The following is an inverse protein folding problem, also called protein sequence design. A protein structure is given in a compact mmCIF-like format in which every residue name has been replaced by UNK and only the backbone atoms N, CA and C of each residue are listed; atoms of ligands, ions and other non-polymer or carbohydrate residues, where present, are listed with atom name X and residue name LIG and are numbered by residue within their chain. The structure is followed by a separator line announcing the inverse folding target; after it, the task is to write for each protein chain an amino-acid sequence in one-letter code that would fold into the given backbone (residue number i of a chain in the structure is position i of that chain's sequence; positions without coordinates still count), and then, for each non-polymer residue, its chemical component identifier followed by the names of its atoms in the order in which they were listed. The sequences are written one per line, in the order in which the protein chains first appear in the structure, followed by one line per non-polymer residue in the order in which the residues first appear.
data_IF_221700991990
#
_entry.id   IF_221700991990
#
_cell.length_a   1.000
_cell.length_b   1.000
_cell.length_c   1.000
_cell.angle_alpha   90.00
_cell.angle_beta   90.00
_cell.angle_gamma   90.00
#
_symmetry.space_group_name_H-M   'P 1'
#
loop_
_entity.id
_entity.type
_entity.pdbx_description
1 polymer ?
#
# COMPACT_ATOMS: atom_id res chain seq x y z
N UNK A 1 -18.94 -7.92 -1.69
CA UNK A 1 -18.40 -6.11 -2.09
C UNK A 1 -19.31 -5.67 -3.35
N UNK A 2 -20.55 -5.48 -3.08
CA UNK A 2 -21.41 -4.56 -3.72
C UNK A 2 -22.39 -3.65 -3.16
N UNK A 3 -22.75 -2.66 -2.80
CA UNK A 3 -23.39 -1.62 -2.26
C UNK A 3 -24.54 -1.28 -3.27
N UNK A 4 -24.45 -1.66 -4.32
CA UNK A 4 -26.08 -0.88 -5.07
C UNK A 4 -26.89 -2.00 -5.81
N UNK A 5 -27.85 -1.83 -6.44
CA UNK A 5 -28.60 -2.66 -7.45
C UNK A 5 -27.83 -2.82 -8.96
N UNK A 6 -27.99 -4.36 -9.76
CA UNK A 6 -27.35 -4.51 -10.56
C UNK A 6 -27.49 -3.92 -11.56
N UNK A 7 -28.09 -2.99 -12.09
CA UNK A 7 -28.31 -1.98 -13.23
C UNK A 7 -27.83 -0.81 -13.63
N UNK A 8 -27.63 -0.20 -12.50
CA UNK A 8 -27.37 1.37 -12.23
C UNK A 8 -26.17 1.66 -12.68
N UNK A 9 -25.60 3.07 -13.26
CA UNK A 9 -24.60 3.14 -13.65
C UNK A 9 -23.50 3.00 -12.57
N UNK A 10 -23.45 3.33 -11.46
CA UNK A 10 -23.23 3.20 -10.19
C UNK A 10 -22.26 1.49 -10.32
N UNK A 11 -23.66 0.77 -10.28
CA UNK A 11 -23.18 -1.18 -9.93
C UNK A 11 -22.51 -1.40 -11.37
N UNK A 12 -21.99 -0.93 -12.59
CA UNK A 12 -21.95 -1.16 -13.47
C UNK A 12 -19.89 -1.02 -13.21
N UNK A 13 -20.05 0.39 -12.51
CA UNK A 13 -18.43 1.06 -12.36
C UNK A 13 -17.99 -0.26 -11.01
N UNK A 14 -18.45 -0.46 -9.94
CA UNK A 14 -18.65 -1.05 -9.15
C UNK A 14 -17.65 -2.78 -9.34
N UNK A 15 -18.87 -3.63 -10.79
CA UNK A 15 -18.33 -4.87 -10.97
C UNK A 15 -17.16 -3.94 -11.95
N UNK A 16 -16.77 -3.10 -12.89
CA UNK A 16 -15.68 -3.30 -13.90
C UNK A 16 -14.17 -2.87 -12.80
N UNK A 17 -14.33 -2.41 -11.43
CA UNK A 17 -13.43 -2.19 -10.35
C UNK A 17 -13.20 -3.23 -9.68
N UNK A 18 -13.98 -4.06 -9.30
CA UNK A 18 -14.02 -5.53 -8.41
C UNK A 18 -13.31 -6.46 -9.90
N UNK A 19 -13.17 -6.06 -11.18
CA UNK A 19 -12.56 -6.97 -12.18
C UNK A 19 -11.31 -6.60 -12.33
N UNK A 20 -10.77 -5.16 -12.16
CA UNK A 20 -9.49 -4.53 -12.24
C UNK A 20 -8.86 -4.91 -10.97
N UNK A 21 -9.52 -4.92 -9.56
CA UNK A 21 -9.16 -5.47 -8.41
C UNK A 21 -8.66 -6.66 -8.31
N UNK A 22 -8.92 -7.95 -9.41
CA UNK A 22 -8.65 -9.43 -9.18
C UNK A 22 -6.97 -9.82 -9.46
N UNK A 23 -6.77 -8.92 -10.55
CA UNK A 23 -5.09 -9.28 -10.65
C UNK A 23 -4.56 -8.22 -9.82
N UNK A 24 -3.02 -8.23 -9.82
CA UNK A 24 -1.81 -7.40 -8.93
C UNK A 24 -2.60 -5.77 -9.38
N UNK A 25 -2.77 -5.02 -7.53
CA UNK A 25 -2.83 -3.67 -7.57
C UNK A 25 -2.04 -3.18 -7.53
N UNK A 26 -1.29 -3.32 -6.61
CA UNK A 26 0.19 -2.60 -6.49
C UNK A 26 1.28 -3.48 -6.17
N UNK A 27 2.18 -3.36 -6.86
CA UNK A 27 3.98 -3.98 -6.96
C UNK A 27 3.97 -3.93 -5.82
N UNK A 28 3.78 -2.43 -4.94
CA UNK A 28 4.51 -1.93 -4.06
C UNK A 28 3.43 -1.35 -3.32
N UNK A 29 3.02 -1.71 -1.73
CA UNK A 29 2.56 -0.89 -1.09
C UNK A 29 2.55 0.54 -0.40
N UNK A 30 1.69 1.45 -0.25
CA UNK A 30 1.71 2.57 -0.28
C UNK A 30 1.22 3.27 1.13
N UNK A 31 1.58 2.74 1.81
CA UNK A 31 1.61 3.07 3.51
C UNK A 31 3.00 2.76 4.23
N UNK A 32 3.59 3.98 4.73
CA UNK A 32 4.80 3.99 5.41
C UNK A 32 4.91 3.09 6.47
N UNK A 33 5.50 2.21 6.61
CA UNK A 33 5.47 1.25 7.64
C UNK A 33 6.58 1.80 8.68
N UNK A 34 7.27 2.60 8.33
CA UNK A 34 8.17 3.00 9.84
C UNK A 34 7.25 3.88 10.50
N UNK A 35 5.99 4.71 10.04
CA UNK A 35 4.82 5.15 10.85
C UNK A 35 4.34 4.04 11.72
N UNK A 36 4.05 2.89 10.79
CA UNK A 36 3.72 2.14 11.44
C UNK A 36 3.63 1.30 12.27
N UNK A 37 4.74 1.03 12.50
CA UNK A 37 5.83 0.54 13.65
C UNK A 37 5.47 1.53 14.74
N UNK A 38 6.11 2.72 14.58
CA UNK A 38 5.60 3.82 15.40
C UNK A 38 4.70 3.77 16.10
N UNK A 39 3.44 4.16 15.80
CA UNK A 39 2.05 3.85 15.78
C UNK A 39 1.50 2.87 16.83
N UNK A 40 2.12 2.05 16.37
CA UNK A 40 1.61 0.57 17.26
C UNK A 40 2.61 -0.10 18.37
N UNK A 41 4.19 0.98 18.05
CA UNK A 41 4.59 0.33 18.87
C UNK A 41 5.42 -0.92 19.08
N UNK A 42 5.50 -1.31 17.68
CA UNK A 42 5.99 -3.03 17.22
C UNK A 42 7.10 -2.94 18.41
N UNK A 43 7.58 -4.34 18.89
CA UNK A 43 8.29 -5.16 19.86
C UNK A 43 8.04 -6.46 19.51
N UNK A 44 9.17 -7.17 20.44
CA UNK A 44 8.92 -8.66 20.33
C UNK A 44 7.89 -9.60 21.07
N UNK A 45 6.77 -8.22 22.09
CA UNK A 45 5.53 -9.05 22.18
C UNK A 45 4.59 -8.63 21.68
N UNK A 46 4.39 -8.04 20.29
CA UNK A 46 3.40 -7.86 19.31
C UNK A 46 3.08 -9.01 18.57
N UNK A 47 2.19 -9.53 18.86
CA UNK A 47 1.07 -10.46 17.53
C UNK A 47 0.31 -9.46 16.87
N UNK A 48 0.60 -9.53 15.86
CA UNK A 48 0.10 -8.62 14.67
C UNK A 48 -0.67 -9.51 13.96
N UNK A 49 -2.12 -8.38 13.19
CA UNK A 49 -2.73 -8.56 12.52
C UNK A 49 -2.28 -7.97 10.91
N UNK A 50 -2.50 -7.88 9.51
CA UNK A 50 -2.09 -7.12 8.83
C UNK A 50 -3.19 -7.18 7.59
N UNK A 51 -3.50 -6.62 6.49
CA UNK A 51 -3.72 -6.63 5.11
C UNK A 51 -2.38 -7.34 4.19
N UNK A 52 -2.11 -8.25 3.79
CA UNK A 52 -1.27 -8.86 2.97
C UNK A 52 -0.58 -7.48 2.02
N UNK A 53 -1.46 -7.28 1.17
CA UNK A 53 -0.97 -5.94 0.27
C UNK A 53 0.47 -6.20 -0.77
N UNK A 54 0.56 -7.00 -1.05
CA UNK A 54 1.65 -7.85 -1.90
C UNK A 54 3.06 -7.61 -0.88
N UNK A 55 3.19 -7.49 0.31
CA UNK A 55 4.26 -7.98 1.39
C UNK A 55 4.60 -7.62 1.74
N UNK A 56 4.94 -6.18 1.22
CA UNK A 56 6.25 -5.38 1.68
C UNK A 56 5.99 -4.92 3.65
N UNK A 57 4.97 -4.76 3.69
CA UNK A 57 4.84 -4.23 5.06
C UNK A 57 4.82 -5.68 6.11
N UNK A 58 4.49 -6.14 5.76
CA UNK A 58 4.78 -7.25 6.93
C UNK A 58 6.10 -7.55 6.97
N UNK A 59 6.79 -7.57 5.82
CA UNK A 59 8.02 -7.85 6.04
C UNK A 59 8.78 -6.42 6.23
N UNK A 60 8.75 -5.48 6.45
CA UNK A 60 8.87 -4.17 7.23
C UNK A 60 8.73 -4.66 8.75
N UNK A 61 8.07 -4.90 9.36
CA UNK A 61 7.37 -5.27 10.22
C UNK A 61 8.22 -6.08 11.27
N UNK A 62 9.01 -6.96 10.53
CA UNK A 62 9.79 -8.27 10.89
C UNK A 62 10.94 -7.43 11.37
N UNK A 63 11.69 -6.01 11.01
CA UNK A 63 13.12 -4.92 11.65
C UNK A 63 12.70 -5.03 13.14
N UNK A 64 11.51 -4.88 13.73
CA UNK A 64 10.72 -4.38 14.60
C UNK A 64 10.55 -5.50 15.47
N UNK A 65 11.00 -6.80 15.05
CA UNK A 65 11.23 -7.88 15.96
C UNK A 65 9.85 -8.73 16.27
N UNK A 66 8.56 -8.41 16.17
CA UNK A 66 7.39 -8.77 16.30
C UNK A 66 7.35 -10.39 16.64
N UNK A 67 7.01 -10.42 18.15
CA UNK A 67 6.29 -12.22 17.87
C UNK A 67 5.96 -13.25 17.10
N UNK A 68 5.01 -12.23 16.66
CA UNK A 68 4.39 -13.07 14.87
C UNK A 68 3.49 -11.81 14.33
N UNK A 69 3.60 -12.43 13.04
CA UNK A 69 2.82 -12.14 11.97
C UNK A 69 1.45 -12.67 11.48
N UNK A 70 0.58 -12.29 11.06
CA UNK A 70 -0.37 -13.29 10.39
C UNK A 70 -1.06 -12.28 8.92
N UNK A 71 -0.82 -12.34 7.84
CA UNK A 71 -1.01 -11.18 6.60
C UNK A 71 -2.26 -12.09 6.17
N UNK A 72 -3.10 -11.37 5.78
CA UNK A 72 -4.47 -12.16 5.72
C UNK A 72 -4.97 -11.10 4.09
N UNK A 73 -5.40 -11.49 3.03
CA UNK A 73 -5.45 -10.83 2.26
C UNK A 73 -6.58 -11.74 0.94
N UNK A 74 -8.01 -10.33 0.59
CA UNK A 74 -8.75 -11.28 -0.61
C UNK A 74 -8.09 -11.25 -1.72
N UNK A 75 -7.06 -11.15 -2.33
CA UNK A 75 -6.50 -10.56 -3.67
C UNK A 75 -5.53 -11.96 -3.44
N UNK A 76 -5.90 -13.07 -4.69
CA UNK A 76 -4.82 -14.03 -4.78
C UNK A 76 -3.32 -13.63 -5.37
N UNK A 77 -3.44 -12.58 -5.94
CA UNK A 77 -1.67 -12.17 -6.25
C UNK A 77 -1.43 -11.68 -5.34
N UNK A 78 -1.88 -10.55 -4.57
CA UNK A 78 -0.94 -9.91 -2.93
C UNK A 78 -0.25 -10.95 -2.68
N UNK A 79 -1.42 -12.21 -2.20
CA UNK A 79 -0.74 -13.37 -1.56
C UNK A 79 0.19 -14.14 -2.07
N UNK A 80 0.23 -14.37 -3.37
CA UNK A 80 1.20 -15.38 -4.41
C UNK A 80 2.48 -14.48 -4.27
N UNK A 81 2.63 -12.58 -4.15
CA UNK A 81 3.50 -12.04 -3.82
C UNK A 81 3.91 -11.72 -2.35
N UNK A 82 2.99 -12.26 -1.44
CA UNK A 82 3.60 -11.87 -0.39
C UNK A 82 4.66 -13.62 -0.16
N UNK A 83 4.12 -14.32 -0.58
CA UNK A 83 4.69 -15.69 -0.01
C UNK A 83 6.42 -15.79 -1.29
N UNK A 84 5.86 -15.35 -2.72
CA UNK A 84 7.13 -14.99 -3.17
C UNK A 84 8.49 -14.21 -2.50
N UNK A 85 8.06 -13.10 -2.12
CA UNK A 85 9.07 -12.19 -1.10
C UNK A 85 9.47 -13.31 0.28
N UNK A 86 8.32 -13.78 0.48
CA UNK A 86 9.12 -14.87 2.36
C UNK A 86 9.91 -15.83 1.48
N UNK A 87 9.52 -16.56 0.40
CA UNK A 87 10.45 -17.75 -0.01
C UNK A 87 12.04 -17.14 -0.57
N UNK A 88 12.04 -15.13 -1.22
CA UNK A 88 12.90 -15.42 -1.56
C UNK A 88 13.34 -14.48 -0.63
N UNK A 89 12.88 -13.98 0.78
CA UNK A 89 13.89 -13.37 1.58
C UNK A 89 14.60 -14.86 2.44
N UNK A 90 14.16 -16.20 2.59
CA UNK A 90 14.62 -17.04 3.39
C UNK A 90 15.78 -17.78 2.43
N UNK A 91 15.90 -17.84 1.21
CA UNK A 91 16.05 -18.85 0.40
C UNK A 91 17.55 -18.20 -0.81
N UNK A 92 16.98 -17.05 -1.22
CA UNK A 92 18.31 -15.89 -1.68
C UNK A 92 19.34 -16.13 -1.26
N UNK A 93 20.61 -16.15 -1.38
CA UNK A 93 21.82 -16.64 -1.46
C UNK A 93 22.36 -15.27 0.02
N UNK A 94 21.95 -14.22 -0.52
CA UNK A 94 22.90 -12.79 -0.10
C UNK A 94 21.84 -11.45 0.00
N UNK A 95 21.96 -10.67 0.41
CA UNK A 95 21.18 -9.28 -0.02
C UNK A 95 21.40 -9.02 -1.40
N UNK A 96 22.54 -8.74 -1.59
CA UNK A 96 22.24 -8.40 -3.51
C UNK A 96 21.14 -9.34 -4.05
N UNK A 97 21.59 -10.11 -3.70
CA UNK A 97 20.21 -11.20 -4.45
C UNK A 97 19.03 -10.57 -4.34
N UNK A 98 18.70 -10.44 -3.17
CA UNK A 98 17.39 -10.61 -2.65
C UNK A 98 17.09 -8.74 -3.28
N UNK A 99 17.77 -7.76 -2.97
CA UNK A 99 17.84 -6.69 -3.50
C UNK A 99 17.74 -6.44 -4.87
N UNK A 100 18.39 -7.18 -5.73
CA UNK A 100 18.30 -7.32 -7.58
C UNK A 100 16.87 -7.72 -8.01
N UNK A 101 16.45 -8.55 -6.86
CA UNK A 101 15.01 -9.23 -7.23
C UNK A 101 14.29 -8.20 -7.10
N UNK A 102 13.95 -7.36 -5.99
CA UNK A 102 12.90 -6.62 -5.99
C UNK A 102 13.32 -5.04 -5.80
N UNK A 103 14.48 -4.62 -5.45
CA UNK A 103 14.69 -2.95 -5.71
C UNK A 103 14.94 -2.67 -6.93
N UNK A 104 15.84 -3.47 -7.89
CA UNK A 104 16.60 -3.23 -9.41
C UNK A 104 15.92 -4.47 -9.71
N UNK A 105 14.80 -4.64 -10.01
CA UNK A 105 13.58 -5.40 -10.93
C UNK A 105 14.01 -5.12 -12.44
N UNK A 106 14.52 -6.10 -13.42
CA UNK A 106 15.03 -5.56 -14.61
C UNK A 106 16.03 -6.75 -14.81
N UNK A 107 16.68 -7.51 -14.17
CA UNK A 107 17.50 -8.40 -14.56
C UNK A 107 17.56 -10.01 -15.18
N UNK A 108 17.72 -10.20 -15.44
CA UNK A 108 17.43 -11.31 -16.15
C UNK A 108 17.97 -12.68 -15.58
N UNK A 109 18.94 -12.10 -14.83
CA UNK A 109 19.54 -13.36 -13.71
C UNK A 109 18.22 -13.09 -12.51
N UNK A 110 17.16 -12.68 -12.31
CA UNK A 110 16.16 -12.71 -11.27
C UNK A 110 15.07 -14.18 -11.62
N UNK A 111 15.39 -14.54 -13.06
CA UNK A 111 14.13 -15.26 -13.38
C UNK A 111 15.19 -17.04 -13.19
N UNK A 112 16.51 -17.03 -13.04
CA UNK A 112 17.56 -17.39 -12.97
C UNK A 112 17.73 -18.07 -11.14
N UNK A 113 17.80 -16.60 -10.40
CA UNK A 113 17.59 -16.75 -9.22
C UNK A 113 16.13 -17.43 -8.48
N UNK A 114 14.48 -16.65 -9.30
CA UNK A 114 13.61 -17.39 -8.87
C UNK A 114 13.77 -18.97 -9.50
N UNK A 115 14.18 -19.23 -10.09
CA UNK A 115 13.91 -21.12 -10.65
C UNK A 115 14.97 -21.96 -9.94
N UNK A 116 16.04 -21.70 -9.36
CA UNK A 116 17.07 -22.15 -8.57
C UNK A 116 16.89 -22.15 -7.26
N UNK A 117 16.92 -20.85 -6.38
CA UNK A 117 16.26 -20.32 -5.33
C UNK A 117 15.13 -20.45 -4.45
N UNK A 118 14.42 -19.78 -5.37
CA UNK A 118 12.64 -19.59 -4.56
C UNK A 118 11.81 -20.49 -5.03
N UNK A 119 11.54 -21.12 -6.29
CA UNK A 119 10.69 -21.68 -7.18
C UNK A 119 10.51 -23.42 -6.45
N UNK A 120 11.21 -23.24 -5.93
CA UNK A 120 11.22 -24.96 -5.09
C UNK A 120 10.61 -24.92 -3.73
N UNK A 121 10.51 -23.92 -3.28
CA UNK A 121 10.04 -23.45 -2.04
C UNK A 121 8.42 -23.14 -1.89
N UNK A 122 8.18 -22.68 -3.38
CA UNK A 122 6.65 -22.03 -3.34
C UNK A 122 5.46 -23.40 -3.53
N UNK A 123 4.69 -23.13 -2.24
CA UNK A 123 3.18 -23.85 -2.60
C UNK A 123 2.74 -23.62 -4.37
N UNK A 124 2.35 -25.03 -4.45
CA UNK A 124 1.61 -24.81 -6.00
C UNK A 124 0.71 -23.75 -6.58
N UNK A 125 -0.22 -23.27 -5.85
CA UNK A 125 -1.16 -22.20 -5.97
C UNK A 125 -0.20 -21.09 -6.93
N UNK A 126 0.81 -20.59 -5.74
CA UNK A 126 1.98 -19.48 -5.96
C UNK A 126 3.20 -19.45 -7.11
N UNK A 127 3.51 -20.97 -6.88
CA UNK A 127 3.84 -21.34 -8.42
C UNK A 127 3.26 -21.42 -9.54
N UNK A 128 1.98 -21.94 -9.77
CA UNK A 128 1.01 -21.63 -10.85
C UNK A 128 0.25 -20.24 -11.14
N UNK A 129 0.33 -19.70 -10.52
CA UNK A 129 -0.01 -18.32 -10.51
C UNK A 129 1.28 -17.19 -11.49
N UNK A 130 3.01 -17.49 -10.40
CA UNK A 130 4.23 -16.65 -11.19
C UNK A 130 3.94 -17.70 -12.66
N UNK A 131 4.03 -19.00 -12.76
CA UNK A 131 4.03 -19.67 -13.93
C UNK A 131 3.26 -19.55 -14.93
N UNK A 132 1.59 -19.09 -14.71
CA UNK A 132 1.26 -19.31 -15.42
C UNK A 132 1.72 -17.37 -16.36
N UNK A 133 0.42 -17.65 -17.50
CA UNK A 133 0.54 -16.22 -18.12
C UNK A 133 0.01 -14.69 -17.95
N UNK A 134 0.40 -14.00 -18.43
CA UNK A 134 -0.01 -12.72 -18.70
C UNK A 134 -1.39 -12.27 -19.57
N UNK A 135 -1.56 -10.94 -19.61
CA UNK A 135 -2.41 -10.64 -20.57
C UNK A 135 -2.27 -11.05 -22.30
N UNK A 136 -0.45 -10.62 -22.46
CA UNK A 136 0.29 -10.23 -23.54
C UNK A 136 0.90 -11.97 -23.70
N UNK A 137 0.28 -13.20 -23.27
CA UNK A 137 0.78 -14.66 -23.03
C UNK A 137 2.29 -14.84 -22.76
N UNK A 138 2.74 -13.91 -21.78
CA UNK A 138 3.97 -14.01 -21.05
C UNK A 138 3.78 -14.55 -19.51
N UNK A 139 4.86 -15.33 -18.98
CA UNK A 139 4.92 -15.65 -17.61
C UNK A 139 4.89 -14.16 -16.95
N UNK A 140 4.47 -14.66 -15.74
CA UNK A 140 4.29 -13.38 -14.91
C UNK A 140 5.33 -12.74 -14.32
N UNK A 141 6.59 -14.20 -13.75
CA UNK A 141 7.68 -14.24 -13.05
C UNK A 141 8.64 -13.62 -14.15
N UNK A 142 8.83 -13.29 -15.65
CA UNK A 142 9.38 -12.43 -15.92
C UNK A 142 8.82 -11.21 -16.51
N UNK A 143 8.31 -10.53 -15.35
CA UNK A 143 7.96 -9.20 -15.33
C UNK A 143 9.39 -8.44 -14.58
N UNK A 144 10.22 -9.60 -13.38
CA UNK A 144 11.10 -9.49 -13.08
C UNK A 144 12.05 -9.01 -13.36
N UNK A 145 12.53 -10.05 -14.49
CA UNK A 145 13.49 -9.42 -15.60
C UNK A 145 13.21 -8.38 -16.30
N UNK A 146 12.19 -7.76 -16.15
CA UNK A 146 11.98 -6.06 -16.58
C UNK A 146 11.53 -4.98 -15.25
N UNK A 147 10.69 -4.13 -15.32
CA UNK A 147 10.30 -3.45 -14.75
C UNK A 147 9.38 -3.86 -14.06
N UNK A 148 9.32 -4.71 -12.54
CA UNK A 148 8.25 -4.90 -12.28
C UNK A 148 6.89 -3.92 -11.96
N UNK A 149 7.62 -2.87 -11.34
CA UNK A 149 6.58 -1.83 -10.36
C UNK A 149 6.20 -0.84 -11.61
N UNK A 150 6.37 -1.04 -13.10
CA UNK A 150 5.07 -0.78 -14.19
C UNK A 150 4.10 -1.96 -14.07
N UNK A 151 3.88 -2.67 -13.60
CA UNK A 151 2.60 -3.62 -13.51
C UNK A 151 1.89 -3.30 -12.16
N UNK A 152 0.40 -3.85 -12.57
CA UNK A 152 -0.33 -4.13 -12.11
C UNK A 152 -1.16 -2.56 -12.37
N UNK A 153 -2.07 -2.21 -11.47
CA UNK A 153 -3.31 -1.08 -11.87
C UNK A 153 -2.46 -0.25 -11.26
N UNK A 154 -1.97 0.36 -10.46
CA UNK A 154 -0.86 1.58 -10.37
C UNK A 154 -0.33 2.06 -11.00
N UNK A 155 1.02 0.71 -10.94
CA UNK A 155 2.00 0.97 -12.44
C UNK A 155 1.56 1.42 -13.74
N UNK A 156 0.17 0.94 -14.01
CA UNK A 156 -0.19 2.09 -15.42
C UNK A 156 -0.93 2.80 -14.97
N UNK A 157 -1.59 3.62 -14.05
CA UNK A 157 -2.15 4.82 -13.60
C UNK A 157 -0.74 5.18 -13.80
N UNK A 158 -0.16 5.21 -12.82
CA UNK A 158 1.59 6.13 -12.90
C UNK A 158 2.18 6.28 -14.47
N UNK A 159 1.99 4.96 -15.55
CA UNK A 159 2.43 5.29 -16.78
C UNK A 159 1.75 6.13 -17.18
N UNK A 160 0.43 5.91 -16.99
CA UNK A 160 -0.61 6.99 -17.43
C UNK A 160 -0.28 8.52 -17.49
N UNK A 161 0.08 8.95 -15.81
CA UNK A 161 0.13 9.75 -15.49
C UNK A 161 1.59 10.75 -15.94
N UNK A 162 2.55 9.39 -16.22
CA UNK A 162 3.68 9.98 -17.18
C UNK A 162 3.80 11.05 -18.37
N UNK A 163 2.52 9.69 -19.34
CA UNK A 163 2.21 10.28 -20.92
C UNK A 163 1.62 11.17 -21.19
N UNK A 164 1.02 11.67 -20.08
CA UNK A 164 0.03 13.06 -19.65
C UNK A 164 1.22 14.29 -19.72
N UNK A 165 2.14 14.02 -18.61
CA UNK A 165 3.00 14.88 -18.17
C UNK A 165 3.47 14.89 -19.54
N UNK A 166 4.62 14.26 -20.21
CA UNK A 166 5.11 14.00 -21.50
C UNK A 166 4.49 15.08 -22.38
N UNK A 167 3.05 14.50 -22.87
CA UNK A 167 2.42 15.43 -23.72
C UNK A 167 2.85 17.04 -23.62
N UNK A 168 2.47 17.51 -22.00
CA UNK A 168 2.31 18.65 -21.83
C UNK A 168 4.26 19.26 -21.89
N UNK A 169 4.91 18.38 -22.03
CA UNK A 169 6.47 18.61 -22.55
C UNK A 169 7.06 18.45 -20.93
N UNK A 170 6.61 17.92 -19.69
CA UNK A 170 7.46 17.76 -18.83
C UNK A 170 8.01 16.58 -18.43
N UNK A 171 8.82 16.24 -18.01
CA UNK A 171 9.77 14.87 -17.76
C UNK A 171 9.45 14.67 -15.79
N UNK A 172 8.21 14.25 -15.06
CA UNK A 172 8.30 13.84 -13.56
C UNK A 172 9.67 13.39 -13.21
N UNK A 173 10.08 12.62 -13.75
CA UNK A 173 12.07 12.51 -13.58
C UNK A 173 12.47 13.55 -12.95
N UNK A 174 12.61 15.01 -13.61
CA UNK A 174 13.32 16.12 -13.33
C UNK A 174 13.77 16.59 -11.64
N UNK A 175 12.48 15.91 -10.99
CA UNK A 175 12.46 16.29 -9.45
C UNK A 175 13.27 15.33 -8.77
N UNK A 176 13.62 13.56 -9.52
CA UNK A 176 14.67 12.94 -8.44
C UNK A 176 16.12 13.66 -8.73
N UNK A 177 16.41 14.62 -9.43
CA UNK A 177 17.82 14.91 -9.52
C UNK A 177 17.77 16.42 -8.92
N UNK A 178 16.95 16.96 -7.77
CA UNK A 178 17.17 17.61 -7.17
C UNK A 178 17.90 17.49 -5.75
N UNK A 179 18.63 18.60 -5.56
CA UNK A 179 19.69 18.68 -4.84
C UNK A 179 19.05 19.35 -3.41
N UNK A 180 17.59 20.02 -3.30
CA UNK A 180 17.56 20.37 -1.77
C UNK A 180 15.86 20.25 -2.12
N UNK A 181 14.83 20.64 -0.61
CA UNK A 181 13.31 20.94 -0.95
C UNK A 181 13.48 22.16 -1.72
N UNK A 182 13.98 23.04 -1.48
CA UNK A 182 13.83 24.37 -2.22
C UNK A 182 13.76 23.93 -3.47
N UNK A 183 14.58 23.46 -4.16
CA UNK A 183 14.31 23.12 -5.24
C UNK A 183 12.89 21.93 -6.03
N UNK A 184 13.21 21.03 -5.03
CA UNK A 184 12.04 20.33 -5.24
C UNK A 184 11.03 20.95 -5.61
N UNK A 185 10.68 22.38 -4.64
CA UNK A 185 9.53 22.73 -4.81
C UNK A 185 9.53 24.34 -6.16
N UNK A 186 10.68 24.17 -6.18
CA UNK A 186 11.05 25.36 -7.35
C UNK A 186 10.49 24.68 -9.00
N UNK A 187 10.98 22.97 -9.08
CA UNK A 187 10.61 22.16 -9.89
C UNK A 187 9.09 21.77 -9.80
N UNK A 188 8.44 21.64 -8.93
CA UNK A 188 6.96 21.10 -8.94
C UNK A 188 6.13 22.72 -8.92
N UNK A 189 6.24 24.04 -8.42
CA UNK A 189 5.65 24.42 -8.56
C UNK A 189 5.59 25.15 -10.42
N UNK A 190 7.17 25.11 -10.87
CA UNK A 190 6.83 25.84 -12.36
C UNK A 190 6.73 24.50 -13.33
N UNK A 191 6.96 23.52 -12.59
CA UNK A 191 6.80 22.45 -14.16
C UNK A 191 5.79 21.25 -13.88
N UNK A 192 5.01 20.61 -12.95
CA UNK A 192 4.25 19.74 -12.51
C UNK A 192 2.87 20.67 -11.98
N UNK A 193 2.74 21.36 -11.50
CA UNK A 193 2.05 22.21 -11.00
C UNK A 193 1.18 22.58 -11.97
N UNK A 194 1.63 24.02 -12.89
CA UNK A 194 0.32 24.64 -14.12
C UNK A 194 0.21 23.20 -14.98
N UNK A 195 0.23 21.95 -15.30
CA UNK A 195 -0.69 20.53 -15.58
C UNK A 195 -1.90 20.27 -14.91
N UNK A 196 -1.95 20.61 -14.03
CA UNK A 196 -3.39 20.62 -13.44
C UNK A 196 -4.86 22.11 -13.35
N UNK A 197 -3.94 22.91 -14.11
CA UNK A 197 -4.56 23.87 -14.73
C UNK A 197 -5.21 23.95 -16.24
N UNK A 198 -4.57 22.60 -16.75
CA UNK A 198 -4.91 22.37 -17.97
C UNK A 198 -6.07 22.04 -18.13
N UNK A 199 -7.25 22.52 -19.12
CA UNK A 199 -8.65 21.71 -19.42
C UNK A 199 -8.98 20.00 -19.46
N UNK A 200 -8.04 19.97 -20.25
CA UNK A 200 -7.55 18.21 -20.43
C UNK A 200 -7.55 17.23 -19.38
N UNK A 201 -6.90 18.00 -18.48
CA UNK A 201 -6.17 17.54 -17.06
C UNK A 201 -7.52 17.67 -16.26
N UNK A 202 -8.10 18.52 -15.89
CA UNK A 202 -9.25 19.00 -15.12
C UNK A 202 -10.31 17.78 -15.86
N UNK A 203 -10.65 18.08 -16.52
CA UNK A 203 -11.79 17.22 -17.47
C UNK A 203 -11.28 15.51 -16.82
N UNK A 204 -10.13 15.06 -17.09
CA UNK A 204 -9.66 13.74 -16.46
C UNK A 204 -9.81 13.47 -15.61
N UNK A 205 -9.52 13.81 -14.64
CA UNK A 205 -9.59 13.97 -12.73
C UNK A 205 -10.94 14.11 -12.60
N UNK A 206 -11.74 14.56 -13.60
CA UNK A 206 -13.12 14.55 -13.54
C UNK A 206 -13.61 12.93 -13.23
N UNK A 207 -13.21 12.83 -14.29
CA UNK A 207 -13.76 10.78 -14.66
C UNK A 207 -13.27 10.13 -13.33
N UNK A 208 -14.30 8.98 -12.47
CA UNK A 208 -14.18 8.57 -11.48
C UNK A 208 -13.29 7.37 -12.02
N UNK A 209 -13.49 7.10 -13.08
CA UNK A 209 -12.95 5.90 -13.44
C UNK A 209 -11.44 6.26 -13.86
N UNK A 210 -10.38 7.31 -14.35
CA UNK A 210 -9.62 7.24 -14.35
C UNK A 210 -8.80 7.37 -13.12
N UNK A 211 -9.23 7.11 -11.92
CA UNK A 211 -8.83 7.00 -10.56
C UNK A 211 -8.64 5.79 -10.27
N UNK A 212 -9.16 4.75 -10.41
CA UNK A 212 -9.44 3.39 -10.23
C UNK A 212 -7.82 2.98 -9.99
N UNK A 213 -6.83 3.10 -10.67
CA UNK A 213 -5.26 2.92 -9.88
C UNK A 213 -4.94 3.49 -9.07
N UNK A 214 -5.25 4.68 -8.37
CA UNK A 214 -5.07 4.98 -7.17
C UNK A 214 -5.78 4.29 -6.24
N UNK A 215 -6.58 3.74 -6.13
CA UNK A 215 -7.42 2.73 -5.39
C UNK A 215 -8.37 3.26 -4.57
N UNK A 216 -8.96 4.71 -4.96
CA UNK A 216 -9.86 5.10 -4.86
C UNK A 216 -11.91 4.72 -5.07
N UNK A 217 -12.47 4.29 -4.59
CA UNK A 217 -13.56 3.88 -4.57
C UNK A 217 -14.47 5.22 -5.37
N UNK A 218 -15.08 4.72 -6.17
CA UNK A 218 -16.07 5.88 -6.82
C UNK A 218 -16.80 6.38 -6.06
N UNK A 219 -17.51 5.68 -4.66
CA UNK A 219 -18.23 6.06 -3.94
C UNK A 219 -17.55 7.32 -3.07
N UNK A 220 -16.25 7.11 -3.12
CA UNK A 220 -15.75 8.28 -2.38
C UNK A 220 -15.16 9.13 -3.23
N UNK A 221 -15.46 9.20 -4.23
CA UNK A 221 -14.69 10.32 -5.12
C UNK A 221 -15.94 11.80 -4.33
N UNK A 222 -16.42 12.00 -4.26
CA UNK A 222 -17.62 12.88 -3.87
C UNK A 222 -17.02 13.56 -2.32
N UNK A 223 -16.80 12.69 -1.29
CA UNK A 223 -16.29 12.92 -0.11
C UNK A 223 -14.81 13.36 0.32
N UNK A 224 -14.10 12.80 -1.04
CA UNK A 224 -12.65 13.26 -1.15
C UNK A 224 -12.64 15.11 -1.86
N UNK A 225 -13.61 15.31 -2.74
CA UNK A 225 -13.96 16.54 -2.94
C UNK A 225 -14.55 17.95 -2.54
N UNK A 226 -15.84 17.44 -1.19
CA UNK A 226 -16.07 18.35 -0.43
C UNK A 226 -14.75 18.78 0.55
N UNK A 227 -15.03 20.18 0.15
CA UNK A 227 -14.53 21.18 0.37
C UNK A 227 -13.56 21.78 0.03
N UNK A 228 -13.12 21.05 -1.61
CA UNK A 228 -12.55 21.55 -2.29
C UNK A 228 -12.92 22.49 -3.49
N UNK A 229 -12.76 23.88 -3.48
CA UNK A 229 -13.48 24.65 -4.87
C UNK A 229 -13.10 24.23 -6.50
N UNK A 230 -11.48 23.17 -6.24
CA UNK A 230 -11.28 23.27 -7.90
C UNK A 230 -11.07 21.81 -7.59
N UNK A 231 -12.16 20.72 -6.73
CA UNK A 231 -12.09 19.30 -7.08
C UNK A 231 -11.11 18.19 -6.76
N UNK A 232 -11.27 17.24 -7.22
CA UNK A 232 -10.62 16.26 -7.35
C UNK A 232 -8.92 16.82 -8.36
N UNK A 233 -8.39 17.32 -8.94
CA UNK A 233 -7.78 17.94 -9.16
C UNK A 233 -7.06 18.66 -8.66
N UNK A 234 -7.28 19.57 -7.71
CA UNK A 234 -6.54 20.14 -6.49
C UNK A 234 -6.32 19.17 -5.05
N UNK A 235 -6.88 18.07 -4.91
CA UNK A 235 -6.99 16.93 -4.06
C UNK A 235 -5.74 16.22 -5.27
N UNK A 236 -5.11 15.98 -5.51
CA UNK A 236 -4.45 15.58 -6.57
C UNK A 236 -3.32 16.02 -6.27
N UNK A 237 -3.21 17.18 -6.76
CA UNK A 237 -2.19 18.35 -6.59
C UNK A 237 -1.41 18.55 -5.63
N UNK A 238 -2.50 18.85 -4.62
CA UNK A 238 -2.07 18.49 -3.36
C UNK A 238 -1.14 17.31 -2.68
N UNK A 239 -1.79 16.07 -2.73
CA UNK A 239 -1.27 14.70 -2.59
C UNK A 239 0.40 14.62 -3.74
N UNK A 240 0.41 15.24 -4.83
CA UNK A 240 1.35 15.38 -5.43
C UNK A 240 2.25 15.99 -4.65
N UNK A 241 2.25 17.62 -4.31
CA UNK A 241 2.88 18.42 -3.73
C UNK A 241 3.62 17.97 -2.57
N UNK A 242 2.80 17.51 -1.75
CA UNK A 242 3.27 16.85 -0.75
C UNK A 242 4.19 15.65 -1.27
N UNK A 243 4.18 14.93 -1.71
CA UNK A 243 4.72 13.69 -2.15
C UNK A 243 6.05 14.39 -2.65
N UNK A 244 5.71 15.33 -3.36
CA UNK A 244 7.28 16.29 -3.96
C UNK A 244 8.13 17.07 -3.12
N UNK A 245 7.72 17.83 -2.34
CA UNK A 245 7.66 18.75 -1.24
C UNK A 245 7.84 18.91 -0.08
N UNK A 246 7.38 17.60 0.61
CA UNK A 246 7.61 18.16 2.20
C UNK A 246 8.26 16.97 2.70
N UNK A 247 9.00 15.94 2.17
CA UNK A 247 10.47 15.21 2.23
C UNK A 247 11.24 15.69 1.51
N UNK A 248 13.14 15.00 1.55
CA UNK A 248 13.51 14.79 0.66
C UNK A 248 13.66 13.72 -0.14
N UNK A 249 13.61 13.87 -1.27
CA UNK A 249 13.41 13.21 -2.24
C UNK A 249 14.35 11.93 -2.10
N UNK A 250 15.69 11.91 -1.73
CA UNK A 250 16.44 11.05 -1.37
C UNK A 250 16.29 10.19 -0.59
N UNK A 251 15.23 10.70 0.33
CA UNK A 251 15.04 9.52 1.46
C UNK A 251 13.40 9.08 1.18
N UNK A 252 12.98 9.61 0.15
CA UNK A 252 10.96 9.00 -0.19
C UNK A 252 11.44 7.63 -1.31
N UNK A 253 11.44 6.80 -0.60
CA UNK A 253 11.22 5.56 -1.98
C UNK A 253 9.69 5.37 -2.60
N UNK A 254 8.36 6.44 -2.07
CA UNK A 254 7.71 6.26 -2.71
C UNK A 254 7.32 7.69 -3.87
N UNK A 255 8.40 8.48 -3.65
CA UNK A 255 8.51 10.01 -4.60
C UNK A 255 9.15 8.84 -5.89
N UNK A 256 10.05 7.94 -5.26
CA UNK A 256 10.89 7.49 -6.40
C UNK A 256 10.00 7.08 -7.18
N UNK A 257 9.38 5.91 -6.57
CA UNK A 257 8.24 4.81 -7.70
C UNK A 257 7.10 5.80 -8.43
N UNK A 258 6.54 6.76 -7.95
CA UNK A 258 5.49 7.73 -8.07
C UNK A 258 6.20 8.77 -9.75
N UNK A 259 8.10 9.32 -9.31
CA UNK A 259 8.26 10.37 -10.49
C UNK A 259 9.38 9.46 -11.48
N UNK A 260 10.07 8.34 -10.84
CA UNK A 260 10.84 7.40 -11.65
C UNK A 260 9.88 5.77 -12.38
N UNK A 261 9.28 5.54 -11.74
CA UNK A 261 8.70 4.42 -11.49
C UNK A 261 9.08 3.19 -11.58
N UNK A 262 10.55 3.14 -10.16
CA UNK A 262 10.96 2.11 -9.93
C UNK A 262 11.60 2.19 -8.32
N UNK A 263 12.74 1.95 -7.94
CA UNK A 263 13.43 2.53 -7.01
C UNK A 263 14.62 3.21 -8.03
N UNK A 264 15.17 4.07 -7.20
CA UNK A 264 16.84 4.59 -7.64
C UNK A 264 17.93 3.50 -7.61
N UNK A 265 18.62 3.44 -8.55
CA UNK A 265 19.80 2.87 -8.97
C UNK A 265 21.14 2.81 -7.78
N UNK A 266 21.02 3.74 -7.11
CA UNK A 266 22.42 4.38 -6.45
C UNK A 266 22.84 3.29 -5.53
N UNK A 267 23.59 3.27 -5.08
CA UNK A 267 23.85 2.41 -3.70
C UNK A 267 23.05 2.56 -2.73
N UNK A 268 22.78 3.67 -1.96
CA UNK A 268 21.80 4.50 -1.32
C UNK A 268 20.90 5.06 -2.03
N UNK A 269 19.89 4.20 -2.74
CA UNK A 269 18.58 4.86 -3.24
C UNK A 269 17.87 4.07 -1.83
N UNK A 270 16.58 5.25 -1.62
CA UNK A 270 15.45 4.93 -0.35
C UNK A 270 14.92 3.20 -0.67
N UNK A 271 14.88 2.61 -0.05
CA UNK A 271 13.56 1.82 -0.46
C UNK A 271 13.42 1.44 0.48
N UNK A 272 11.93 0.42 1.04
CA UNK A 272 11.81 0.15 2.48
C UNK A 272 12.28 -0.77 3.07
N UNK A 273 12.25 -0.22 4.16
CA UNK A 273 12.88 -0.89 5.60
C UNK A 273 13.42 -2.84 5.62
N UNK A 274 12.48 -3.13 5.05
CA UNK A 274 12.88 -4.80 4.11
C UNK A 274 13.76 -5.22 3.09
N UNK A 275 14.56 -3.96 2.37
CA UNK A 275 14.99 -3.75 1.43
C UNK A 275 16.50 -3.82 2.08
N UNK A 276 16.50 -2.95 2.91
CA UNK A 276 17.90 -2.13 3.56
C UNK A 276 18.91 -3.44 3.98
N UNK A 277 19.81 -2.73 3.38
CA UNK A 277 21.12 -4.33 3.99
C UNK A 277 21.34 -4.65 5.28
N UNK A 278 21.04 -2.74 6.10
CA UNK A 278 21.07 -3.28 7.62
C UNK A 278 20.43 -4.11 8.33
N UNK A 279 18.62 -4.07 7.68
CA UNK A 279 17.92 -5.49 7.68
C UNK A 279 17.63 -6.73 7.32
N UNK A 280 18.73 -7.01 6.27
CA UNK A 280 18.56 -7.85 5.62
C UNK A 280 18.42 -9.44 6.33
N UNK A 281 19.49 -9.76 7.32
CA UNK A 281 19.41 -10.58 8.47
C UNK A 281 18.47 -11.09 8.99
N UNK A 282 17.98 -9.52 9.54
CA UNK A 282 16.41 -9.66 10.69
C UNK A 282 15.58 -9.92 10.24
N UNK A 283 15.29 -9.87 8.61
CA UNK A 283 13.75 -10.15 7.80
C UNK A 283 13.86 -11.64 7.61
N UNK A 284 15.42 -12.28 6.59
CA UNK A 284 15.53 -13.63 6.86
C UNK A 284 15.46 -14.41 7.82
N UNK A 285 16.09 -13.86 9.11
CA UNK A 285 16.08 -15.12 10.09
C UNK A 285 14.48 -14.96 10.72
N UNK A 286 13.50 -14.18 10.20
CA UNK A 286 12.53 -13.98 11.25
C UNK A 286 11.34 -13.95 9.82
N UNK A 287 11.61 -14.50 9.24
CA UNK A 287 10.40 -14.84 8.18
C UNK A 287 9.67 -15.81 8.17
N UNK A 288 10.12 -16.61 9.24
CA UNK A 288 9.21 -17.81 9.59
C UNK A 288 8.15 -17.21 10.70
N UNK A 289 7.90 -16.42 11.71
CA UNK A 289 7.19 -15.80 12.49
C UNK A 289 5.77 -15.22 10.96
N UNK A 290 6.23 -15.10 9.91
CA UNK A 290 5.29 -14.52 8.90
C UNK A 290 4.18 -15.54 8.47
N UNK A 291 2.62 -15.75 8.96
CA UNK A 291 1.62 -16.85 8.62
C UNK A 291 0.79 -15.47 7.27
N UNK A 292 0.84 -16.15 5.81
CA UNK A 292 -0.23 -15.76 4.70
C UNK A 292 -1.48 -16.30 4.42
N UNK A 293 -2.42 -15.51 4.54
CA UNK A 293 -3.55 -16.32 4.64
C UNK A 293 -4.52 -15.68 3.46
N UNK A 294 -4.96 -16.10 2.22
CA UNK A 294 -5.94 -15.84 0.86
C UNK A 294 -7.38 -15.93 1.93
N UNK A 295 -8.04 -15.20 2.90
CA UNK A 295 -8.63 -14.99 3.43
C UNK A 295 -9.44 -13.79 3.79
N UNK A 296 -10.55 -13.18 3.85
CA UNK A 296 -11.24 -12.15 4.64
C UNK A 296 -10.78 -12.06 6.19
N UNK A 297 -10.54 -10.28 6.61
CA UNK A 297 -9.61 -9.93 7.99
C UNK A 297 -10.42 -10.66 8.82
N UNK A 298 -12.00 -9.86 8.83
CA UNK A 298 -13.23 -10.80 10.05
C UNK A 298 -13.27 -12.22 10.09
N UNK A 299 -13.01 -12.95 8.77
CA UNK A 299 -13.67 -14.12 8.90
C UNK A 299 -12.53 -14.85 9.58
N UNK A 300 -10.85 -14.11 9.61
CA UNK A 300 -9.91 -15.00 10.21
C UNK A 300 -9.84 -14.39 11.77
N UNK A 301 -10.12 -13.61 11.88
CA UNK A 301 -10.64 -13.02 13.18
C UNK A 301 -11.72 -13.62 13.91
N UNK A 302 -12.68 -13.78 13.38
CA UNK A 302 -13.75 -15.00 14.15
C UNK A 302 -13.20 -16.24 14.38
N UNK A 303 -11.77 -17.25 14.27
CA UNK A 303 -11.14 -17.87 14.29
C UNK A 303 -9.86 -17.85 15.59
N UNK A 304 -10.42 -16.87 16.00
CA UNK A 304 -8.98 -16.35 16.96
C UNK A 304 -9.61 -16.78 18.19
N UNK A 305 -9.08 -16.91 19.55
CA UNK A 305 -9.12 -16.76 20.73
C UNK A 305 -9.80 -15.35 21.12
N UNK A 306 -10.18 -15.14 22.65
CA UNK A 306 -10.43 -13.78 22.64
C UNK A 306 -8.86 -13.54 23.35
N UNK A 307 -8.82 -12.22 23.48
CA UNK A 307 -6.93 -11.34 24.06
C UNK A 307 -6.17 -11.93 22.92
N UNK A 308 -6.25 -13.23 21.51
CA UNK A 308 -5.12 -13.47 20.95
C UNK A 308 -4.58 -12.10 20.38
N UNK A 309 -4.46 -11.55 19.95
CA UNK A 309 -3.88 -10.36 19.31
C UNK A 309 -3.86 -8.83 19.79
N UNK A 310 -2.65 -7.77 19.83
CA UNK A 310 -2.54 -6.87 19.93
C UNK A 310 -1.98 -5.61 19.14
N UNK A 311 -1.80 -5.75 17.95
CA UNK A 311 -1.65 -4.88 16.27
C UNK A 311 -2.46 -5.58 15.41
N UNK A 312 -3.25 -4.45 15.13
CA UNK A 312 -4.19 -4.38 13.73
C UNK A 312 -3.63 -3.43 12.86
N UNK A 313 -3.76 -4.12 11.62
CA UNK A 313 -3.43 -3.24 10.25
C UNK A 313 -3.89 -3.26 9.83
N UNK A 314 -5.32 -2.30 9.16
CA UNK A 314 -6.51 -2.47 8.32
C UNK A 314 -6.22 -1.66 7.25
N UNK A 315 -4.58 -1.24 6.72
CA UNK A 315 -4.41 0.19 5.36
C UNK A 315 -5.87 0.74 5.31
N UNK A 316 -6.12 0.83 4.23
CA UNK A 316 -7.48 1.82 3.85
C UNK A 316 -8.49 0.88 3.55
N UNK A 317 -8.65 -0.21 3.59
CA UNK A 317 -9.62 -1.07 3.59
C UNK A 317 -11.34 -0.79 4.21
N UNK A 318 -11.28 -0.27 5.05
CA UNK A 318 -12.70 0.47 5.89
C UNK A 318 -13.53 1.04 5.15
N UNK A 319 -12.46 2.03 3.93
CA UNK A 319 -13.06 3.20 3.12
C UNK A 319 -14.15 2.16 2.09
N UNK A 320 -14.36 0.74 1.53
CA UNK A 320 -14.56 0.01 1.03
C UNK A 320 -16.01 -0.74 1.92
N UNK A 321 -16.10 -0.93 3.36
CA UNK A 321 -16.91 -1.40 4.05
C UNK A 321 -18.40 -0.57 4.10
N UNK A 322 -19.99 -1.57 4.05
CA UNK A 322 -20.62 -1.04 4.98
C UNK A 322 -20.53 -1.36 6.28
N UNK A 323 -21.87 -0.62 7.07
CA UNK A 323 -21.71 0.23 8.68
C UNK A 323 -22.29 -1.43 9.25
N UNK A 324 -22.54 -2.50 8.45
CA UNK A 324 -22.72 -3.67 9.00
C UNK A 324 -21.08 -4.51 9.15
N UNK A 325 -20.47 -4.16 7.86
CA UNK A 325 -19.62 -4.72 7.84
C UNK A 325 -18.39 -4.20 8.87
N UNK A 326 -18.12 -3.14 8.92
CA UNK A 326 -17.44 -2.25 9.96
C UNK A 326 -17.73 -2.47 11.51
N UNK A 327 -18.78 -2.93 11.63
CA UNK A 327 -19.21 -3.25 13.07
C UNK A 327 -19.40 -5.05 13.22
N UNK A 328 -19.44 -6.25 12.25
CA UNK A 328 -18.49 -7.17 12.16
C UNK A 328 -17.21 -6.96 12.53
N UNK A 329 -16.68 -6.52 11.61
CA UNK A 329 -14.85 -6.43 11.30
C UNK A 329 -14.33 -5.75 13.23
N UNK A 330 -14.99 -4.68 13.57
CA UNK A 330 -14.67 -3.72 15.29
C UNK A 330 -15.02 -4.77 16.43
N UNK A 331 -16.27 -5.94 16.08
CA UNK A 331 -16.64 -6.57 17.10
C UNK A 331 -15.75 -7.59 17.45
N UNK A 332 -15.15 -8.37 16.09
CA UNK A 332 -14.01 -9.01 16.61
C UNK A 332 -12.47 -8.82 16.77
N UNK A 333 -12.07 -7.45 16.50
CA UNK A 333 -11.25 -6.53 16.67
C UNK A 333 -11.25 -6.65 18.19
N UNK A 334 -12.23 -5.89 18.69
CA UNK A 334 -12.36 -5.66 20.21
C UNK A 334 -12.51 -6.86 20.96
N UNK A 335 -12.67 -7.98 20.67
CA UNK A 335 -13.09 -9.32 21.21
C UNK A 335 -11.65 -9.73 21.16
N UNK A 336 -11.21 -10.05 20.25
CA UNK A 336 -9.61 -10.87 19.87
C UNK A 336 -8.17 -9.77 20.42
N UNK A 337 -8.86 -8.16 20.95
CA UNK A 337 -8.21 -7.32 21.54
C UNK A 337 -7.80 -7.74 23.09
N UNK A 338 -6.34 -8.16 23.37
CA UNK A 338 -5.72 -7.92 24.68
C UNK A 338 -5.34 -6.38 24.91
N UNK A 339 -5.04 -6.28 26.53
CA UNK A 339 -5.08 -5.13 26.33
C UNK A 339 -3.89 -4.20 25.78
N UNK A 340 -3.56 -2.89 26.20
CA UNK A 340 -2.56 -2.40 25.21
C UNK A 340 -2.47 -2.49 23.89
N UNK A 341 -3.59 -3.22 22.49
CA UNK A 341 -3.74 -3.22 22.15
C UNK A 341 -3.99 -2.14 21.20
N UNK A 342 -3.58 -1.93 19.93
CA UNK A 342 -3.33 -0.87 18.86
C UNK A 342 -4.02 -0.93 17.65
N UNK A 343 -4.84 -0.45 16.81
CA UNK A 343 -5.18 -0.53 15.60
C UNK A 343 -5.34 0.71 15.10
N UNK A 344 -4.32 0.48 13.35
CA UNK A 344 -4.49 1.45 12.78
C UNK A 344 -4.66 1.08 11.35
N UNK A 345 -5.55 2.55 10.78
CA UNK A 345 -5.78 2.28 9.59
C UNK A 345 -5.58 3.64 9.02
N UNK A 346 -5.31 3.73 7.61
CA UNK A 346 -5.63 5.21 6.63
C UNK A 346 -7.18 5.32 6.27
N UNK A 347 -7.40 6.24 5.87
CA UNK A 347 -8.79 6.78 5.01
C UNK A 347 -8.29 7.57 4.11
N UNK A 348 -9.13 8.07 3.02
CA UNK A 348 -9.03 8.81 1.44
C UNK A 348 -9.27 10.09 2.11
N UNK A 349 -10.64 10.27 2.97
CA UNK A 349 -10.37 11.96 3.98
C UNK A 349 -9.90 11.97 4.93
N UNK A 350 -9.92 13.00 5.19
CA UNK A 350 -9.07 13.30 7.11
C UNK A 350 -9.51 13.03 7.79
N UNK A 351 -11.21 13.58 8.30
CA UNK A 351 -11.53 12.39 9.53
C UNK A 351 -11.36 11.20 9.78
N UNK A 352 -11.70 10.52 10.85
CA UNK A 352 -11.81 8.70 11.06
C UNK A 352 -13.10 8.61 10.56
N UNK A 353 -13.50 7.22 9.88
CA UNK A 353 -14.79 7.39 9.35
C UNK A 353 -15.60 6.67 10.32
N UNK A 354 -14.70 5.78 11.39
CA UNK A 354 -15.62 5.24 12.40
C UNK A 354 -16.88 6.34 13.05
N UNK A 355 -17.03 7.53 13.60
CA UNK A 355 -18.02 8.19 14.38
C UNK A 355 -19.25 8.03 13.68
N UNK A 356 -20.04 8.21 14.25
CA UNK A 356 -21.48 7.76 13.70
C UNK A 356 -21.68 6.53 12.77
N UNK A 357 -20.96 5.88 11.98
CA UNK A 357 -21.17 4.69 11.44
C UNK A 357 -20.48 3.38 12.55
N UNK A 358 -20.05 3.33 13.48
CA UNK A 358 -19.64 2.04 13.89
C UNK A 358 -20.44 2.34 15.54
N UNK A 359 -21.48 1.23 15.64
CA UNK A 359 -22.03 1.44 17.30
C UNK A 359 -21.05 2.14 18.95
N UNK A 360 -22.00 2.85 19.87
CA UNK A 360 -21.06 3.57 20.20
C UNK A 360 -20.47 2.71 21.21
N UNK A 361 -21.62 1.52 21.49
CA UNK A 361 -20.76 0.28 22.70
C UNK A 361 -19.70 -0.51 22.13
N UNK A 362 -19.20 -0.28 20.85
CA UNK A 362 -17.70 -0.64 20.17
C UNK A 362 -17.06 0.42 20.37
N UNK A 363 -17.36 1.94 20.08
CA UNK A 363 -15.96 2.56 19.82
C UNK A 363 -15.79 2.99 20.83
N UNK A 364 -16.60 3.16 22.49
CA UNK A 364 -16.34 3.68 23.71
C UNK A 364 -15.02 2.62 24.25
N UNK A 365 -15.16 1.24 23.73
CA UNK A 365 -13.86 0.74 23.89
C UNK A 365 -12.73 1.44 23.18
N UNK A 366 -12.74 1.88 22.38
CA UNK A 366 -11.41 2.90 21.70
C UNK A 366 -10.97 3.72 22.36
N UNK A 367 -9.79 4.58 22.37
CA UNK A 367 -9.62 5.65 22.61
C UNK A 367 -8.80 5.99 21.27
N UNK A 368 -9.00 7.50 20.66
CA UNK A 368 -8.49 7.85 19.28
C UNK A 368 -7.44 8.85 19.56
N UNK A 369 -6.54 8.25 18.97
CA UNK A 369 -5.38 9.29 19.62
C UNK A 369 -5.36 10.50 18.21
N UNK A 370 -6.22 11.32 18.19
CA UNK A 370 -6.57 12.40 17.76
C UNK A 370 -5.12 13.03 17.41
N UNK A 371 -3.96 13.56 18.00
CA UNK A 371 -2.91 14.24 18.19
C UNK A 371 -1.79 13.67 17.47
N UNK A 372 -1.67 12.84 17.75
CA UNK A 372 -0.46 11.15 17.25
C UNK A 372 -1.64 10.94 15.86
N UNK A 373 -2.46 10.99 15.60
CA UNK A 373 -2.76 10.61 14.35
C UNK A 373 -2.90 11.78 13.16
N UNK A 374 -3.16 12.85 13.94
CA UNK A 374 -2.75 13.91 12.88
C UNK A 374 -1.02 14.57 12.42
N UNK A 375 -0.09 14.01 13.70
CA UNK A 375 0.93 14.14 13.41
C UNK A 375 1.84 12.95 12.48
N UNK A 376 0.89 11.26 12.72
CA UNK A 376 1.31 10.56 11.94
C UNK A 376 1.07 10.94 10.09
N UNK A 377 -0.19 11.02 10.27
CA UNK A 377 -0.79 11.76 9.04
C UNK A 377 0.19 12.99 8.14
N UNK A 378 0.64 13.82 8.92
CA UNK A 378 1.65 14.67 8.36
C UNK A 378 3.22 13.93 8.05
N UNK A 379 3.63 12.98 8.30
CA UNK A 379 4.84 12.41 8.73
C UNK A 379 5.22 11.04 7.57
N UNK A 380 3.92 11.00 7.14
CA UNK A 380 3.29 9.40 6.27
C UNK A 380 4.02 10.03 4.75
N UNK A 381 5.16 9.56 4.46
CA UNK A 381 6.07 9.57 3.58
C UNK A 381 5.53 9.07 1.73
N UNK A 382 4.12 8.45 1.61
CA UNK A 382 3.40 7.85 0.57
C UNK A 382 2.58 9.04 0.28
N UNK A 383 2.08 9.85 0.52
CA UNK A 383 1.20 11.36 0.63
C UNK A 383 0.15 10.89 0.09
N UNK A 384 -0.20 9.20 -0.77
CA UNK A 384 -1.88 8.96 -0.63
C UNK A 384 -3.50 9.66 0.28
N UNK A 385 -3.08 9.17 1.35
CA UNK A 385 -4.38 9.18 1.94
C UNK A 385 -4.51 10.43 2.65
N UNK A 386 -5.95 10.62 3.13
CA UNK A 386 -6.13 11.92 3.64
C UNK A 386 -5.76 11.85 5.31
N UNK A 387 -6.31 10.51 5.77
CA UNK A 387 -6.22 10.48 7.37
C UNK A 387 -4.83 9.19 7.44
N UNK A 388 -4.32 9.28 8.70
CA UNK A 388 -3.75 8.07 9.03
C UNK A 388 -4.59 8.27 10.56
N UNK A 389 -5.07 6.66 11.52
CA UNK A 389 -5.72 7.08 12.58
C UNK A 389 -4.71 5.68 13.46
N UNK A 390 -5.14 6.33 14.62
CA UNK A 390 -4.83 5.18 15.65
C UNK A 390 -5.82 5.12 16.41
N UNK A 391 -5.98 3.76 17.16
CA UNK A 391 -6.90 3.83 18.14
C UNK A 391 -6.17 2.88 19.40
N UNK A 392 -6.52 3.16 20.78
CA UNK A 392 -5.94 2.25 21.51
C UNK A 392 -7.06 2.19 22.48
N UNK A 393 -6.95 0.39 23.08
CA UNK A 393 -8.03 0.22 23.38
C UNK A 393 -7.90 0.69 24.89
N UNK A 394 -9.03 1.15 25.72
CA UNK A 394 -9.01 1.45 26.69
C UNK A 394 -8.61 0.29 28.16
N UNK A 395 -8.59 0.50 29.14
CA UNK A 395 -8.13 -0.71 30.13
C UNK A 395 -9.38 -0.90 31.02
#
# INVERSE_FOLDING_TARGET
MIRHDNLSKSGVLERAFALAFRGLVYAQIWEDPVIDMEALELDADSDLITIASGGCNMLSYLTAGPRSITAVDLNTAHVALGRLKIAAARHLPTHDAFHRFFARAGRRENIEAYRDHVRPHLDDVTRRYWEGRDLTGRRRIGAFSRNFYTRGLLGQFIGGAHLVARLYRVDPREILEAGSVEEQRRIFETRMAPIFDKPFVRWLTQQPASLFGLGIPPAQYEALCDGEADGMAAVLRQRLEKLACDFEIRQNYFAWQAFGRGYGNAPHAPVPPYLEEAHYRAVADRVDRIAIHHRNFAEHLAQQPDGALNRYVLLDAQDWMTDEQLTTLWSEITRTARSGARVIFRTAARPSLLPGRLPDAILDRWRYEEDRSEDYTRRDRSAIYGGFHLYVLKD
#
